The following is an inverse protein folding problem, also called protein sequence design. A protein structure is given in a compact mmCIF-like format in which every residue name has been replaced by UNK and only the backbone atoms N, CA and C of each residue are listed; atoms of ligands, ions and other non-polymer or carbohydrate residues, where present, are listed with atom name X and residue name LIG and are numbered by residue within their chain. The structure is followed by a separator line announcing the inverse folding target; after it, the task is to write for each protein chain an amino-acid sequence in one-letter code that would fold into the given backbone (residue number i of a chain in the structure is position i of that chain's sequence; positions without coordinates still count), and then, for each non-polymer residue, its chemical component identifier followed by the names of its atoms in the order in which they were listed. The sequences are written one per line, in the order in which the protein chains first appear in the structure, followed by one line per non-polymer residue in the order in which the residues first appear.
data_IF_794520196669
#
_entry.id   IF_794520196669
#
_cell.length_a   1.000
_cell.length_b   1.000
_cell.length_c   1.000
_cell.angle_alpha   90.00
_cell.angle_beta   90.00
_cell.angle_gamma   90.00
#
_symmetry.space_group_name_H-M   'P 1'
#
loop_
_entity.id
_entity.type
_entity.pdbx_description
1 polymer ?
#
# COMPACT_ATOMS: atom_id res chain seq x y z
N UNK A 1 -9.04 22.06 35.13
CA UNK A 1 -9.24 22.16 33.83
C UNK A 1 -8.20 21.91 32.99
N UNK A 2 -6.76 22.54 33.20
CA UNK A 2 -6.04 22.09 32.73
C UNK A 2 -5.92 20.43 32.29
N UNK A 3 -6.09 19.77 32.84
CA UNK A 3 -5.60 18.22 32.84
C UNK A 3 -6.61 17.81 31.67
N UNK A 4 -7.84 18.02 31.80
CA UNK A 4 -8.92 17.67 30.62
C UNK A 4 -8.29 18.22 29.14
N UNK A 5 -8.46 20.04 28.88
CA UNK A 5 -7.92 20.68 28.18
C UNK A 5 -6.68 19.95 27.50
N UNK A 6 -5.55 19.68 28.21
CA UNK A 6 -3.79 18.90 27.85
C UNK A 6 -4.76 17.69 27.00
N UNK A 7 -5.61 16.83 27.73
CA UNK A 7 -5.55 15.28 26.66
C UNK A 7 -6.93 15.89 25.55
N UNK A 8 -7.42 16.57 25.90
CA UNK A 8 -8.24 17.00 24.61
C UNK A 8 -6.87 17.56 23.45
N UNK A 9 -6.18 17.96 23.96
CA UNK A 9 -5.34 18.77 23.03
C UNK A 9 -4.51 17.29 22.34
N UNK A 10 -3.84 16.73 23.31
CA UNK A 10 -2.72 15.54 22.66
C UNK A 10 -4.14 14.57 21.30
N UNK A 11 -5.33 14.30 21.98
CA UNK A 11 -6.38 13.62 21.25
C UNK A 11 -6.42 14.20 19.78
N UNK A 12 -6.98 15.10 20.15
CA UNK A 12 -7.30 16.10 18.88
C UNK A 12 -6.18 16.34 17.51
N UNK A 13 -4.87 16.45 18.45
CA UNK A 13 -3.67 16.62 17.85
C UNK A 13 -3.61 15.27 16.74
N UNK A 14 -3.86 13.68 17.51
CA UNK A 14 -3.48 12.34 16.67
C UNK A 14 -4.73 12.39 16.10
N UNK A 15 -5.36 12.74 15.86
CA UNK A 15 -6.87 12.55 15.22
C UNK A 15 -6.41 13.41 14.11
N UNK A 16 -6.46 14.74 14.24
CA UNK A 16 -5.78 15.46 12.99
C UNK A 16 -5.14 15.05 12.16
N UNK A 17 -4.15 14.91 12.36
CA UNK A 17 -2.71 13.90 12.13
C UNK A 17 -2.98 12.00 10.83
N UNK A 18 -3.68 11.98 11.99
CA UNK A 18 -4.13 11.04 11.23
C UNK A 18 -5.62 11.15 9.93
N UNK A 19 -6.15 11.72 10.08
CA UNK A 19 -7.08 12.29 8.92
C UNK A 19 -6.48 13.02 7.96
N UNK A 20 -5.33 14.07 8.21
CA UNK A 20 -4.56 14.26 7.36
C UNK A 20 -3.89 13.52 6.39
N UNK A 21 -3.23 12.57 7.40
CA UNK A 21 -3.03 11.10 6.54
C UNK A 21 -3.24 10.30 5.21
N UNK A 22 -4.74 10.14 6.18
CA UNK A 22 -5.46 9.65 5.14
C UNK A 22 -6.06 10.09 3.93
N UNK A 23 -5.92 12.06 4.14
CA UNK A 23 -5.91 12.55 2.66
C UNK A 23 -4.97 12.26 2.12
N UNK A 24 -3.82 12.78 2.49
CA UNK A 24 -2.70 12.34 1.94
C UNK A 24 -2.72 11.00 0.72
N UNK A 25 -3.03 10.16 1.27
CA UNK A 25 -3.02 8.51 0.89
C UNK A 25 -3.91 9.06 -0.26
N UNK A 26 -5.02 9.09 -0.56
CA UNK A 26 -6.24 9.52 -1.24
C UNK A 26 -5.91 10.30 -2.14
N UNK A 27 -5.04 11.76 -2.41
CA UNK A 27 -4.04 11.99 -2.93
C UNK A 27 -3.14 11.57 -3.78
N UNK A 28 -2.48 10.34 -3.10
CA UNK A 28 -1.65 9.62 -3.71
C UNK A 28 -2.16 8.83 -4.21
N UNK A 29 -3.20 8.16 -3.90
CA UNK A 29 -3.65 7.06 -4.77
C UNK A 29 -4.35 7.68 -5.83
N UNK A 30 -4.90 8.92 -6.58
CA UNK A 30 -5.40 9.46 -7.51
C UNK A 30 -4.05 10.08 -8.46
N UNK A 31 -3.79 10.51 -7.67
CA UNK A 31 -2.08 10.86 -8.35
C UNK A 31 -1.59 9.95 -8.87
N UNK A 32 -0.95 8.89 -8.27
CA UNK A 32 -0.68 7.65 -9.41
C UNK A 32 -1.41 6.59 -9.65
N UNK A 33 -2.95 6.71 -9.66
CA UNK A 33 -3.71 5.41 -10.49
C UNK A 33 -3.52 5.02 -11.73
N UNK A 34 -2.54 5.95 -11.79
CA UNK A 34 -1.79 5.56 -13.42
C UNK A 34 -0.92 4.25 -13.60
N UNK A 35 -0.15 4.37 -12.35
CA UNK A 35 0.79 3.22 -12.32
C UNK A 35 0.22 1.92 -11.73
N UNK A 36 -1.05 2.00 -11.21
CA UNK A 36 -2.08 1.00 -10.30
C UNK A 36 -2.25 -0.27 -10.91
N UNK A 37 -1.76 0.09 -12.50
CA UNK A 37 -2.19 -0.85 -13.61
C UNK A 37 -0.67 -1.98 -14.16
N UNK A 38 0.13 -1.61 -13.35
CA UNK A 38 1.22 -2.33 -13.40
C UNK A 38 0.89 -3.53 -11.96
N UNK A 39 1.43 -4.57 -12.15
CA UNK A 39 1.30 -5.33 -11.53
C UNK A 39 2.18 -5.29 -9.95
N UNK A 40 1.36 -4.60 -8.91
CA UNK A 40 1.63 -4.67 -7.68
C UNK A 40 3.23 -5.10 -7.47
N UNK A 41 4.30 -4.55 -6.98
CA UNK A 41 5.60 -5.33 -7.19
C UNK A 41 5.86 -6.42 -6.46
N UNK A 42 5.05 -6.55 -5.81
CA UNK A 42 4.54 -8.10 -4.70
C UNK A 42 3.12 -8.84 -5.05
N UNK A 43 2.60 -8.45 -6.23
CA UNK A 43 1.71 -9.45 -6.44
C UNK A 43 2.34 -10.51 -7.24
N UNK A 44 3.00 -10.41 -8.34
CA UNK A 44 4.22 -11.99 -8.73
C UNK A 44 4.57 -12.81 -8.07
N UNK A 45 4.18 -12.59 -6.29
CA UNK A 45 5.09 -13.28 -5.80
C UNK A 45 3.53 -14.44 -5.13
N UNK A 46 2.09 -14.36 -5.50
CA UNK A 46 0.83 -14.66 -5.66
C UNK A 46 0.64 -15.98 -6.37
N UNK A 47 1.06 -15.36 -7.89
CA UNK A 47 1.06 -16.73 -9.01
C UNK A 47 1.90 -18.44 -8.83
N UNK A 48 3.06 -17.79 -8.27
CA UNK A 48 3.57 -19.25 -7.69
C UNK A 48 3.57 -19.86 -6.59
N UNK A 49 1.98 -20.10 -6.27
CA UNK A 49 1.15 -20.96 -5.43
C UNK A 49 0.85 -21.90 -5.67
N UNK A 50 1.39 -23.55 -5.90
CA UNK A 50 1.13 -24.33 -6.51
C UNK A 50 1.23 -24.98 -7.85
N UNK A 51 1.68 -24.41 -8.63
CA UNK A 51 2.26 -24.81 -10.00
C UNK A 51 3.21 -25.96 -9.53
N UNK A 52 2.71 -27.84 -9.87
CA UNK A 52 3.44 -28.48 -9.88
C UNK A 52 4.48 -28.92 -10.48
N UNK A 53 5.03 -27.38 -11.24
CA UNK A 53 6.76 -27.39 -12.07
C UNK A 53 8.08 -27.60 -10.96
N UNK A 54 7.90 -29.09 -11.13
CA UNK A 54 9.15 -29.79 -10.43
C UNK A 54 10.26 -29.45 -11.89
N UNK A 55 10.42 -28.47 -12.73
CA UNK A 55 11.14 -28.15 -13.96
C UNK A 55 11.30 -26.92 -14.00
N UNK A 56 12.68 -26.85 -14.06
CA UNK A 56 12.93 -25.16 -14.27
C UNK A 56 12.65 -24.21 -15.08
N UNK A 57 12.14 -23.26 -15.33
CA UNK A 57 11.78 -22.41 -16.24
C UNK A 57 12.57 -22.18 -17.52
N UNK A 58 13.19 -22.99 -18.39
CA UNK A 58 14.41 -22.58 -19.32
C UNK A 58 13.37 -21.64 -20.15
N UNK A 59 13.78 -19.98 -20.75
CA UNK A 59 12.88 -19.35 -22.01
C UNK A 59 13.52 -19.98 -22.97
N UNK A 60 12.24 -20.30 -23.83
CA UNK A 60 12.03 -20.44 -24.88
C UNK A 60 12.40 -19.55 -26.23
N UNK A 61 13.56 -20.00 -27.04
CA UNK A 61 14.18 -18.82 -27.71
C UNK A 61 13.00 -18.77 -28.93
N UNK A 62 12.17 -17.47 -28.61
CA UNK A 62 11.33 -17.61 -30.21
C UNK A 62 12.17 -17.24 -31.12
N UNK A 63 12.10 -18.34 -32.41
CA UNK A 63 12.65 -18.00 -33.84
C UNK A 63 12.01 -16.90 -34.64
#
# INVERSE_FOLDING_TARGET
MDTILRYAIAIGGIVALMLAWVWVQSVWRKTFSENISDEDVLAERRSCGNCGCTKVCKKEKVI
#
